data_IF_380061756612
#
_entry.id   IF_380061756612
#
_cell.length_a   1.000
_cell.length_b   1.000
_cell.length_c   1.000
_cell.angle_alpha   90.00
_cell.angle_beta   90.00
_cell.angle_gamma   90.00
#
_symmetry.space_group_name_H-M   'P 1'
#
loop_
_entity.id
_entity.type
_entity.pdbx_description
1 polymer ?
#
# COMPACT_ATOMS: atom_id res chain seq x y z
N UNK A 1 -1.82 17.95 -10.78
CA UNK A 1 -2.07 17.21 -9.16
C UNK A 1 -1.02 16.13 -8.86
N UNK A 2 0.07 16.55 -8.40
CA UNK A 2 1.18 15.50 -7.56
C UNK A 2 0.29 14.75 -5.97
N UNK A 3 -0.29 14.08 -6.43
CA UNK A 3 -1.26 12.94 -5.87
C UNK A 3 -0.39 12.37 -5.28
N UNK A 4 0.50 11.99 -3.87
CA UNK A 4 1.31 10.99 -3.51
C UNK A 4 1.07 9.91 -3.90
N UNK A 5 1.85 8.97 -3.94
CA UNK A 5 1.94 7.84 -4.82
C UNK A 5 1.09 6.90 -4.12
N UNK A 6 0.62 5.93 -4.18
CA UNK A 6 -0.32 4.88 -3.52
C UNK A 6 0.28 4.38 -1.93
N UNK A 7 1.47 4.46 -2.02
CA UNK A 7 2.22 4.17 -0.38
C UNK A 7 2.97 5.57 0.33
N UNK A 8 2.45 6.52 -0.64
CA UNK A 8 3.17 7.53 0.31
C UNK A 8 2.98 8.08 1.81
N UNK A 9 3.56 7.81 2.41
CA UNK A 9 3.79 7.66 4.13
C UNK A 9 2.88 8.96 4.55
N UNK A 10 2.86 10.00 3.69
CA UNK A 10 2.34 11.46 4.52
C UNK A 10 0.92 11.38 4.11
N UNK A 11 0.18 10.56 2.73
CA UNK A 11 -1.16 10.37 2.07
C UNK A 11 -1.63 9.24 2.87
N UNK A 12 -1.18 8.46 3.59
CA UNK A 12 -1.53 7.03 3.83
C UNK A 12 -2.63 7.11 4.72
N UNK A 13 -4.17 6.95 4.41
CA UNK A 13 -5.16 7.08 5.60
C UNK A 13 -6.03 5.74 5.61
N UNK A 14 -5.32 4.43 4.50
CA UNK A 14 -5.64 3.14 4.44
C UNK A 14 -4.71 2.10 4.69
N UNK A 15 -4.91 1.32 5.64
CA UNK A 15 -4.06 -0.23 5.83
C UNK A 15 -4.11 -0.82 4.10
N UNK A 16 -2.90 -0.94 3.61
CA UNK A 16 -2.42 -1.59 2.18
C UNK A 16 -2.75 -3.03 1.64
N UNK A 17 -2.49 -3.91 3.16
CA UNK A 17 -2.79 -5.72 2.62
C UNK A 17 -4.48 -5.41 2.91
N UNK A 18 -5.43 -4.55 4.09
CA UNK A 18 -6.48 -4.86 4.32
C UNK A 18 -7.66 -3.92 3.30
N UNK A 19 -7.28 -2.79 3.37
CA UNK A 19 -8.12 -1.27 3.02
C UNK A 19 -8.95 -0.58 4.08
N UNK A 20 -8.63 -1.32 5.18
CA UNK A 20 -9.30 -0.73 6.22
C UNK A 20 -8.51 0.87 7.07
N UNK A 21 -9.47 1.79 7.22
CA UNK A 21 -9.05 2.90 7.34
C UNK A 21 -8.20 2.77 8.77
N UNK A 22 -7.27 3.59 8.93
CA UNK A 22 -5.74 3.71 9.79
C UNK A 22 -6.51 5.29 10.65
N UNK A 23 -7.14 4.99 12.02
CA UNK A 23 -7.43 5.53 12.91
C UNK A 23 -8.72 6.04 12.63
N UNK A 24 -9.76 5.75 13.29
CA UNK A 24 -10.63 5.82 13.57
C UNK A 24 -11.44 4.13 14.94
N UNK A 25 -10.45 4.85 16.52
CA UNK A 25 -11.62 3.90 17.60
C UNK A 25 -11.51 2.29 17.31
N UNK A 26 -10.69 1.45 16.19
CA UNK A 26 -10.95 0.25 15.98
C UNK A 26 -9.89 -0.69 17.45
N UNK A 27 -10.91 -1.25 18.42
CA UNK A 27 -9.91 -2.16 19.37
C UNK A 27 -9.85 -3.56 18.09
N UNK A 28 -9.55 -3.67 16.79
CA UNK A 28 -9.62 -4.71 15.73
C UNK A 28 -9.47 -4.34 14.33
N UNK A 29 -8.96 -3.16 14.33
CA UNK A 29 -7.75 -2.42 13.10
C UNK A 29 -6.25 -2.83 13.73
N UNK A 30 -5.57 -4.53 13.76
CA UNK A 30 -5.12 -4.50 14.02
C UNK A 30 -4.23 -3.97 12.76
N UNK A 31 -2.96 -3.18 12.76
CA UNK A 31 -1.85 -2.93 11.83
C UNK A 31 -1.67 -4.18 12.06
N UNK A 32 -1.48 -4.59 10.38
CA UNK A 32 -1.36 -5.73 9.48
C UNK A 32 -0.18 -6.31 10.39
N UNK A 33 0.44 -6.50 11.13
CA UNK A 33 1.22 -6.87 12.24
C UNK A 33 2.00 -8.46 12.43
N UNK A 34 1.52 -9.07 10.97
CA UNK A 34 2.03 -10.24 10.46
C UNK A 34 2.83 -10.02 9.08
N UNK A 35 4.17 -9.09 9.32
CA UNK A 35 5.32 -8.88 8.05
C UNK A 35 4.82 -7.99 7.13
N UNK A 36 5.25 -6.78 7.44
CA UNK A 36 5.67 -5.39 5.84
C UNK A 36 6.66 -6.39 5.89
N UNK A 37 6.59 -7.57 5.17
CA UNK A 37 7.80 -8.32 4.39
C UNK A 37 7.58 -7.26 3.00
N UNK A 38 9.05 -7.03 2.56
CA UNK A 38 9.34 -6.74 1.10
C UNK A 38 9.13 -7.30 0.06
N UNK A 39 8.75 -8.96 0.62
CA UNK A 39 8.03 -9.62 -0.42
C UNK A 39 6.52 -9.97 -0.31
N UNK A 40 5.70 -9.19 0.42
CA UNK A 40 4.32 -9.10 0.63
C UNK A 40 3.82 -7.88 -0.70
N UNK A 41 3.35 -8.32 -1.14
CA UNK A 41 2.34 -7.09 -2.70
C UNK A 41 1.54 -6.08 -1.62
N UNK A 42 1.51 -4.82 -1.64
CA UNK A 42 0.21 -4.33 -1.27
C UNK A 42 -1.31 -3.77 -1.78
N UNK A 43 -2.16 -4.91 -1.86
CA UNK A 43 -3.22 -5.19 -2.35
C UNK A 43 -4.46 -3.86 -2.33
N UNK A 44 -4.09 -2.94 -1.40
CA UNK A 44 -5.23 -1.45 -1.51
C UNK A 44 -4.08 -0.70 -1.73
N UNK A 45 -4.73 0.50 -2.16
CA UNK A 45 -3.99 1.99 -2.34
C UNK A 45 -4.20 2.42 -0.94
N UNK A 46 -3.18 3.09 -0.14
CA UNK A 46 -3.17 3.58 1.04
C UNK A 46 -3.75 4.96 0.98
N UNK A 47 -4.28 5.58 -0.22
CA UNK A 47 -4.88 6.71 -0.32
C UNK A 47 -6.60 6.36 -0.12
N UNK A 48 -6.95 5.65 -1.05
CA UNK A 48 -8.17 5.65 -1.01
C UNK A 48 -8.95 4.22 -1.12
N UNK A 49 -8.01 3.81 -0.61
CA UNK A 49 -8.41 2.15 -0.12
C UNK A 49 -9.31 1.32 -1.44
N UNK A 50 -8.39 1.59 -2.63
CA UNK A 50 -9.10 1.01 -3.95
C UNK A 50 -8.21 -0.24 -4.13
N UNK A 51 -8.96 -1.71 -4.29
CA UNK A 51 -8.19 -2.95 -5.07
C UNK A 51 -7.07 -2.41 -6.17
N UNK A 52 -5.45 -2.61 -5.69
CA UNK A 52 -4.87 -2.28 -6.64
C UNK A 52 -4.61 -3.61 -7.79
N UNK A 53 -4.49 -3.28 -9.01
CA UNK A 53 -3.78 -4.37 -9.82
C UNK A 53 -2.19 -4.53 -9.40
N UNK A 54 -1.95 -6.24 -8.92
CA UNK A 54 -0.78 -6.06 -8.84
C UNK A 54 0.03 -7.43 -9.90
N UNK A 55 1.52 -7.15 -10.00
CA UNK A 55 1.58 -8.03 -10.14
C UNK A 55 2.99 -8.61 -9.39
N UNK A 56 3.41 -9.71 -9.40
CA UNK A 56 5.11 -10.06 -8.73
C UNK A 56 5.75 -10.68 -9.85
N UNK A 57 7.32 -10.40 -9.67
CA UNK A 57 8.50 -11.06 -10.03
C UNK A 57 9.09 -11.71 -9.63
N UNK A 58 10.56 -12.31 -9.97
CA UNK A 58 11.28 -12.73 -9.03
C UNK A 58 12.14 -11.73 -8.59
N UNK A 59 12.33 -10.41 -8.62
CA UNK A 59 12.82 -9.64 -8.08
C UNK A 59 12.22 -8.88 -7.43
N UNK A 60 10.50 -8.79 -7.19
CA UNK A 60 10.30 -8.36 -6.28
C UNK A 60 8.74 -7.65 -7.17
N UNK A 61 8.14 -7.00 -7.24
CA UNK A 61 6.51 -6.55 -7.53
C UNK A 61 6.07 -5.04 -7.97
N UNK A 62 5.35 -4.95 -8.25
CA UNK A 62 4.62 -3.55 -8.78
C UNK A 62 3.42 -3.48 -8.15
N UNK A 63 2.63 -2.58 -7.95
CA UNK A 63 1.42 -2.44 -7.70
C UNK A 63 0.65 -0.86 -8.26
N UNK A 64 -0.40 -0.73 -9.08
CA UNK A 64 -0.56 0.22 -9.88
C UNK A 64 -2.34 0.59 -9.30
N UNK A 65 -2.80 1.42 -8.77
CA UNK A 65 -4.40 1.77 -8.51
C UNK A 65 -4.33 2.94 -9.39
N UNK A 66 -5.50 2.65 -10.26
CA UNK A 66 -6.23 3.77 -10.90
C UNK A 66 -6.20 4.94 -10.76
N UNK A 67 -6.43 5.63 -9.93
CA UNK A 67 -6.07 6.68 -9.17
C UNK A 67 -4.80 7.31 -9.39
N UNK A 68 -3.88 6.80 -8.23
CA UNK A 68 -3.00 7.65 -7.55
C UNK A 68 -1.87 6.80 -8.14
N UNK A 69 -2.01 6.43 -9.08
CA UNK A 69 -0.55 5.85 -9.54
C UNK A 69 0.01 4.48 -9.54
N UNK A 70 1.43 3.82 -9.68
CA UNK A 70 1.96 2.97 -9.38
C UNK A 70 3.27 3.26 -8.52
N UNK A 71 3.33 1.95 -8.04
CA UNK A 71 4.29 1.71 -6.97
C UNK A 71 5.39 0.36 -7.23
N UNK A 72 6.67 0.43 -7.27
CA UNK A 72 7.43 -0.40 -7.35
C UNK A 72 8.23 -0.83 -5.96
N UNK A 73 8.26 -2.29 -5.31
CA UNK A 73 9.35 -2.92 -4.47
C UNK A 73 10.51 -1.85 -4.51
N UNK A 74 11.29 -2.06 -5.87
CA UNK A 74 12.71 -1.76 -5.87
C UNK A 74 12.23 -0.04 -5.40
N UNK A 75 11.84 0.99 -5.43
CA UNK A 75 11.34 2.49 -4.71
C UNK A 75 11.26 2.35 -3.30
N UNK A 76 10.83 0.93 -2.41
CA UNK A 76 10.52 1.04 -1.15
C UNK A 76 11.99 0.93 -0.70
N UNK A 77 12.90 0.06 -0.95
CA UNK A 77 14.07 -0.22 -1.33
C UNK A 77 15.26 0.47 -0.72
N UNK A 78 15.12 1.94 -1.49
CA UNK A 78 16.00 2.83 -1.46
C UNK A 78 15.33 4.05 -0.67
N UNK A 79 14.52 3.99 0.46
CA UNK A 79 14.18 5.07 1.23
C UNK A 79 13.81 4.68 2.51
#
# INVERSE_FOLDING_TARGET
MLVGGPLDVGARRFDVHTGAEIGADAEGAGSSGRLADSFQPPRYCGVCARRMVVQVRPDGWWAQCSRHGRVDSSALDLR
#
